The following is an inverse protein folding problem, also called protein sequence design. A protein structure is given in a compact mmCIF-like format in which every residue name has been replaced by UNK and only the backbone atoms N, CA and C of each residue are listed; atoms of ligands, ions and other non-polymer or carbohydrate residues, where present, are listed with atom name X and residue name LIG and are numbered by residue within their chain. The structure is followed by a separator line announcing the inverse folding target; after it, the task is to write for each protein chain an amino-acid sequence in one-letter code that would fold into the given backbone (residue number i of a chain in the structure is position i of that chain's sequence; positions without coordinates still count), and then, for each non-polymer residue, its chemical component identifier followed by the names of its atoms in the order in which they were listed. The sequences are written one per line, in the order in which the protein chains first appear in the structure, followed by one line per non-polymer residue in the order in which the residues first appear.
data_IF_343600245928
#
_entry.id   IF_343600245928
#
_cell.length_a   1.000
_cell.length_b   1.000
_cell.length_c   1.000
_cell.angle_alpha   90.00
_cell.angle_beta   90.00
_cell.angle_gamma   90.00
#
_symmetry.space_group_name_H-M   'P 1'
#
loop_
_entity.id
_entity.type
_entity.pdbx_description
1 polymer ?
#
# COMPACT_ATOMS: atom_id res chain seq x y z
N UNK A 1 14.77 -42.29 -6.80
CA UNK A 1 16.03 -42.82 -6.22
C UNK A 1 16.14 -41.42 -7.22
N UNK A 2 16.25 -40.00 -6.38
CA UNK A 2 16.76 -39.03 -7.57
C UNK A 2 17.76 -38.72 -7.82
N UNK A 3 17.85 -38.29 -9.43
CA UNK A 3 19.03 -38.30 -10.00
C UNK A 3 19.96 -37.28 -9.94
N UNK A 4 19.42 -36.55 -9.00
CA UNK A 4 20.15 -35.37 -8.84
C UNK A 4 20.66 -34.54 -7.32
N UNK A 5 21.33 -34.17 -6.77
CA UNK A 5 21.69 -33.90 -5.01
C UNK A 5 22.18 -32.25 -4.71
N UNK A 6 22.45 -32.13 -3.50
CA UNK A 6 22.29 -30.72 -3.24
C UNK A 6 23.63 -30.35 -3.62
N UNK A 7 23.83 -29.02 -4.28
CA UNK A 7 25.30 -28.47 -4.63
C UNK A 7 25.18 -28.93 -6.64
N UNK A 8 24.88 -29.36 -7.02
CA UNK A 8 24.45 -29.89 -8.47
C UNK A 8 23.73 -28.54 -9.14
N UNK A 9 24.33 -28.01 -10.35
CA UNK A 9 24.02 -26.73 -10.93
C UNK A 9 22.31 -27.98 -11.86
N UNK A 10 21.16 -28.05 -11.32
CA UNK A 10 20.37 -28.47 -12.12
C UNK A 10 19.35 -27.52 -12.96
N UNK A 11 18.70 -27.86 -13.74
CA UNK A 11 18.08 -26.94 -14.69
C UNK A 11 16.34 -26.77 -13.76
N UNK A 12 16.17 -25.20 -14.05
CA UNK A 12 14.92 -25.10 -13.14
C UNK A 12 13.62 -26.49 -13.59
N UNK A 13 12.78 -27.00 -12.61
CA UNK A 13 11.66 -27.48 -13.01
C UNK A 13 10.29 -26.43 -14.05
N UNK A 14 10.27 -25.51 -13.43
CA UNK A 14 9.41 -24.39 -14.28
C UNK A 14 9.62 -23.86 -15.53
N UNK A 15 10.99 -23.62 -15.33
CA UNK A 15 11.74 -23.76 -16.99
C UNK A 15 10.46 -23.81 -18.19
N UNK A 16 10.30 -24.97 -18.97
CA UNK A 16 9.68 -25.83 -19.34
C UNK A 16 8.40 -24.69 -19.56
N UNK A 17 7.38 -24.51 -18.54
CA UNK A 17 6.07 -24.05 -18.76
C UNK A 17 6.41 -21.92 -18.92
N UNK A 18 6.99 -21.91 -18.54
CA UNK A 18 7.31 -20.13 -18.36
C UNK A 18 7.97 -19.72 -19.72
N UNK A 19 8.58 -20.75 -20.33
CA UNK A 19 9.48 -20.27 -22.02
C UNK A 19 8.32 -20.27 -23.03
N UNK A 20 7.35 -21.74 -22.60
CA UNK A 20 6.29 -21.34 -23.46
C UNK A 20 5.17 -20.45 -23.38
N UNK A 21 4.66 -20.06 -22.90
CA UNK A 21 4.03 -18.92 -22.41
C UNK A 21 2.40 -19.97 -21.56
N UNK A 22 3.30 -20.73 -21.26
CA UNK A 22 2.27 -21.62 -20.41
C UNK A 22 2.08 -21.61 -18.50
N UNK A 23 2.97 -20.65 -18.29
CA UNK A 23 2.87 -19.55 -16.68
C UNK A 23 1.57 -19.36 -16.80
N UNK A 24 1.03 -19.14 -15.76
CA UNK A 24 0.08 -18.57 -14.65
C UNK A 24 0.12 -17.17 -13.77
N UNK A 25 0.13 -16.17 -14.14
CA UNK A 25 0.29 -15.49 -13.43
C UNK A 25 -0.87 -14.29 -13.28
N UNK A 26 -1.47 -13.33 -12.33
CA UNK A 26 -2.83 -12.81 -12.04
C UNK A 26 -3.23 -12.59 -13.25
N UNK A 27 -2.80 -11.87 -14.24
CA UNK A 27 -2.97 -11.21 -15.61
C UNK A 27 -3.71 -12.15 -16.20
N UNK A 28 -3.22 -13.83 -16.18
CA UNK A 28 -3.98 -14.67 -16.97
C UNK A 28 -5.10 -15.36 -16.46
N UNK A 29 -5.41 -14.89 -15.25
CA UNK A 29 -6.71 -15.57 -14.82
C UNK A 29 -8.04 -14.50 -15.25
N UNK A 30 -9.14 -15.01 -15.80
CA UNK A 30 -10.22 -14.49 -16.42
C UNK A 30 -11.22 -15.80 -16.04
N UNK A 31 -12.55 -15.45 -15.10
CA UNK A 31 -13.72 -16.00 -14.57
C UNK A 31 -15.04 -15.23 -14.94
N UNK A 32 -15.44 -15.80 -15.16
CA UNK A 32 -16.89 -16.27 -15.83
C UNK A 32 -17.58 -14.64 -14.62
N UNK A 33 -17.98 -14.06 -15.89
CA UNK A 33 -18.81 -12.56 -15.16
C UNK A 33 -17.42 -11.46 -14.32
N UNK A 34 -16.40 -12.00 -14.67
CA UNK A 34 -15.22 -10.90 -13.85
C UNK A 34 -15.43 -9.36 -14.06
N UNK A 35 -15.68 -8.66 -12.99
CA UNK A 35 -15.71 -7.57 -13.12
C UNK A 35 -14.19 -6.67 -12.92
N UNK A 36 -14.03 -5.10 -13.18
CA UNK A 36 -13.01 -4.77 -13.25
C UNK A 36 -13.18 -3.82 -12.30
N UNK A 37 -12.42 -3.36 -11.65
CA UNK A 37 -12.05 -2.51 -10.18
C UNK A 37 -10.74 -0.76 -10.82
N UNK A 38 -11.13 0.27 -10.51
CA UNK A 38 -10.36 1.41 -10.75
C UNK A 38 -10.38 1.91 -9.70
N UNK A 39 -9.19 2.40 -9.40
CA UNK A 39 -8.89 3.12 -7.97
C UNK A 39 -8.55 4.40 -7.97
N UNK A 40 -9.67 5.66 -8.35
CA UNK A 40 -9.80 6.93 -7.87
C UNK A 40 -8.53 7.55 -6.95
N UNK A 41 -7.40 8.11 -7.29
CA UNK A 41 -5.95 8.29 -6.24
C UNK A 41 -5.97 10.23 -6.43
N UNK A 42 -5.87 10.41 -5.13
CA UNK A 42 -5.75 11.71 -5.16
C UNK A 42 -4.35 12.22 -5.62
N UNK A 43 -4.80 13.33 -6.51
CA UNK A 43 -3.77 14.03 -6.95
C UNK A 43 -2.23 15.45 -5.64
N UNK A 44 -3.46 15.12 -5.11
CA UNK A 44 -2.56 15.99 -3.53
C UNK A 44 -1.71 15.54 -2.74
N UNK A 45 -0.43 15.67 -2.34
CA UNK A 45 -0.02 15.43 -1.32
C UNK A 45 -0.34 15.85 -0.12
N UNK A 46 -1.28 16.90 0.45
CA UNK A 46 -2.21 16.62 1.98
C UNK A 46 -3.11 17.58 1.53
N UNK A 47 -4.01 16.99 1.76
CA UNK A 47 -5.38 17.93 1.44
C UNK A 47 -6.63 17.26 2.68
N UNK A 48 -7.46 18.19 3.03
CA UNK A 48 -9.11 17.42 3.67
C UNK A 48 -9.42 17.23 2.43
N UNK A 49 -10.33 15.73 2.43
CA UNK A 49 -11.53 15.31 1.77
C UNK A 49 -12.64 15.86 2.23
N UNK A 50 -13.41 16.86 1.24
CA UNK A 50 -14.48 17.68 1.56
C UNK A 50 -16.03 16.83 1.22
N UNK A 51 -15.67 16.26 0.26
CA UNK A 51 -16.70 15.39 -0.95
C UNK A 51 -16.44 14.28 -1.90
N UNK A 52 -16.89 13.81 -2.10
CA UNK A 52 -16.69 12.61 -3.21
C UNK A 52 -17.79 12.89 -4.46
N UNK A 53 -17.57 13.65 -4.87
CA UNK A 53 -19.04 13.58 -6.29
C UNK A 53 -19.00 11.94 -6.72
N UNK A 54 -19.92 11.29 -6.64
CA UNK A 54 -19.79 9.91 -7.75
C UNK A 54 -20.96 9.61 -8.21
N UNK A 55 -21.85 10.80 -8.68
CA UNK A 55 -23.09 10.64 -8.93
C UNK A 55 -23.29 10.12 -10.70
N UNK A 56 -22.40 10.81 -11.44
CA UNK A 56 -22.00 10.98 -12.70
C UNK A 56 -21.19 9.18 -13.02
N UNK A 57 -20.52 8.98 -12.07
CA UNK A 57 -19.72 7.53 -12.41
C UNK A 57 -20.82 6.67 -12.24
N UNK A 58 -21.50 6.64 -10.96
CA UNK A 58 -22.75 5.81 -11.27
C UNK A 58 -23.95 5.25 -11.88
N UNK A 59 -23.76 6.57 -13.14
CA UNK A 59 -24.64 6.53 -14.02
C UNK A 59 -24.50 5.83 -15.30
N UNK A 60 -23.25 5.95 -15.07
CA UNK A 60 -22.13 5.74 -16.35
C UNK A 60 -22.24 4.33 -17.05
N UNK A 61 -22.53 3.93 -18.12
CA UNK A 61 -22.90 2.41 -18.90
C UNK A 61 -21.63 1.80 -18.19
N UNK A 62 -22.45 0.57 -17.80
CA UNK A 62 -21.63 -0.59 -17.32
C UNK A 62 -21.23 -0.57 -16.26
N UNK A 63 -20.94 0.14 -15.22
CA UNK A 63 -20.95 0.81 -13.86
C UNK A 63 -21.66 -0.66 -13.03
N UNK A 64 -21.38 -1.25 -12.04
CA UNK A 64 -21.66 -1.72 -10.79
C UNK A 64 -21.95 -1.58 -9.83
N UNK A 65 -20.70 -0.49 -9.47
CA UNK A 65 -20.71 0.10 -8.19
C UNK A 65 -19.67 0.99 -8.12
N UNK A 66 -19.98 2.41 -7.24
CA UNK A 66 -18.62 2.85 -7.04
C UNK A 66 -18.88 3.32 -5.25
N UNK A 67 -17.44 3.35 -4.75
CA UNK A 67 -17.14 3.03 -3.00
C UNK A 67 -16.70 4.16 -3.10
N UNK A 68 -16.73 4.74 -1.77
CA UNK A 68 -15.68 5.78 -0.94
C UNK A 68 -15.32 5.32 0.54
N UNK A 69 -14.75 6.52 0.92
CA UNK A 69 -13.81 6.00 2.18
C UNK A 69 -15.11 6.19 3.19
N UNK A 70 -16.06 6.46 3.03
CA UNK A 70 -17.72 7.23 3.54
C UNK A 70 -18.26 5.27 3.46
N UNK A 71 -18.20 4.26 2.76
CA UNK A 71 -18.82 3.04 2.80
C UNK A 71 -17.70 2.29 2.89
N UNK A 72 -16.57 2.12 3.25
CA UNK A 72 -15.93 1.38 3.88
C UNK A 72 -16.08 1.46 5.34
N UNK A 73 -16.30 2.68 5.77
CA UNK A 73 -16.50 2.80 7.19
C UNK A 73 -17.62 3.02 7.83
N UNK A 74 -18.72 2.55 7.06
CA UNK A 74 -20.33 1.95 7.33
C UNK A 74 -19.89 0.31 7.37
N UNK A 75 -19.25 -0.07 6.80
CA UNK A 75 -19.24 -1.41 6.38
C UNK A 75 -17.96 -2.06 7.70
N UNK A 76 -17.60 -1.11 8.29
CA UNK A 76 -16.52 -1.26 9.16
C UNK A 76 -15.56 -2.59 8.92
N UNK A 77 -14.93 -2.26 6.94
CA UNK A 77 -13.74 -2.97 6.95
C UNK A 77 -12.62 -3.39 7.61
N UNK A 78 -12.05 -2.52 8.40
CA UNK A 78 -11.46 -2.01 9.11
C UNK A 78 -10.33 -1.80 8.06
N UNK A 79 -8.74 -1.52 8.77
CA UNK A 79 -7.71 -1.15 8.36
C UNK A 79 -6.57 -2.47 8.56
N UNK A 80 -5.63 -2.57 7.52
CA UNK A 80 -4.11 -3.18 7.64
C UNK A 80 -3.56 -2.34 9.18
N UNK A 81 -2.96 -3.59 9.88
CA UNK A 81 -2.28 -2.94 11.03
C UNK A 81 -0.85 -3.44 11.09
N UNK A 82 -0.32 -2.32 11.83
CA UNK A 82 1.20 -2.51 11.66
C UNK A 82 1.57 -3.31 13.11
N UNK A 83 2.59 -4.64 12.44
CA UNK A 83 2.69 -5.91 13.37
C UNK A 83 3.81 -5.11 14.14
N UNK A 84 4.73 -4.23 13.64
CA UNK A 84 5.75 -3.80 14.43
C UNK A 84 5.79 -2.71 15.61
N UNK A 85 6.03 -3.27 16.34
CA UNK A 85 6.20 -2.87 18.15
C UNK A 85 7.58 -2.33 18.52
N UNK A 86 7.06 -0.94 18.05
CA UNK A 86 8.51 0.27 18.72
C UNK A 86 7.58 1.13 19.84
N UNK A 87 9.03 2.05 20.29
CA UNK A 87 8.46 3.26 21.47
C UNK A 87 8.65 4.56 20.56
N UNK A 88 7.85 5.50 20.65
CA UNK A 88 7.92 6.89 20.91
C UNK A 88 9.10 7.43 21.30
N UNK A 89 10.11 8.51 21.47
CA UNK A 89 10.81 9.11 22.26
C UNK A 89 10.40 9.19 24.01
N UNK A 90 9.24 10.12 24.16
CA UNK A 90 8.63 9.91 25.50
C UNK A 90 8.24 8.42 25.94
N UNK A 91 8.46 7.14 25.10
CA UNK A 91 8.25 5.73 25.75
C UNK A 91 7.45 5.25 25.82
N UNK A 92 5.87 5.81 24.96
CA UNK A 92 5.06 5.72 24.77
C UNK A 92 4.75 4.74 23.37
N UNK A 93 3.68 3.91 22.85
CA UNK A 93 3.68 3.15 21.71
C UNK A 93 3.85 3.79 20.82
N UNK A 94 4.72 3.00 19.64
CA UNK A 94 5.26 3.38 18.05
C UNK A 94 3.33 4.24 17.88
N UNK A 95 3.57 5.23 16.89
CA UNK A 95 2.39 6.08 16.43
C UNK A 95 2.43 5.03 14.90
N UNK A 96 1.10 4.27 14.92
CA UNK A 96 0.86 3.40 13.84
C UNK A 96 -0.35 3.89 12.85
N UNK A 97 -0.08 4.56 11.87
CA UNK A 97 -1.68 5.48 11.48
C UNK A 97 -2.05 4.33 10.42
N UNK A 98 -3.59 4.70 11.15
CA UNK A 98 -4.31 3.81 9.84
C UNK A 98 -4.18 3.86 8.41
N UNK A 99 -3.65 2.27 7.69
CA UNK A 99 -3.64 2.53 6.10
C UNK A 99 -5.37 1.87 5.62
N UNK A 100 -6.14 2.84 5.69
CA UNK A 100 -7.46 3.08 5.02
C UNK A 100 -7.44 2.60 3.73
N UNK A 101 -8.09 1.29 3.21
CA UNK A 101 -8.44 1.19 1.60
C UNK A 101 -9.03 2.06 0.94
N UNK A 102 -9.68 3.17 1.04
CA UNK A 102 -10.39 4.03 0.73
C UNK A 102 -10.02 5.27 1.47
N UNK A 103 -9.57 6.76 1.40
CA UNK A 103 -9.61 7.68 2.66
C UNK A 103 -10.93 8.35 2.85
N UNK A 104 -11.69 8.28 3.82
CA UNK A 104 -13.02 9.41 4.07
C UNK A 104 -12.77 11.13 4.34
N UNK A 105 -11.96 11.17 4.46
CA UNK A 105 -11.56 12.16 5.52
C UNK A 105 -10.22 13.71 4.89
N UNK A 106 -9.01 13.19 5.12
CA UNK A 106 -8.03 13.56 4.10
C UNK A 106 -7.00 12.28 3.10
N UNK A 107 -6.19 13.03 2.41
CA UNK A 107 -5.48 12.48 1.60
C UNK A 107 -4.22 12.76 2.25
N UNK A 108 -3.33 11.89 2.30
CA UNK A 108 -1.83 12.26 2.85
C UNK A 108 -0.70 11.79 2.35
N UNK A 109 -1.07 11.87 0.73
CA UNK A 109 0.39 11.52 -0.17
C UNK A 109 -0.37 11.41 -1.23
N UNK A 110 0.49 12.08 -2.34
CA UNK A 110 -0.03 11.69 -4.09
C UNK A 110 0.05 9.90 -4.23
N UNK A 111 -1.54 9.84 -4.70
CA UNK A 111 -1.86 8.30 -5.11
C UNK A 111 -3.07 8.07 -3.61
N UNK A 112 -3.17 8.86 -2.55
CA UNK A 112 -4.46 8.16 -1.53
C UNK A 112 -5.36 7.56 -2.25
N UNK A 113 -6.15 6.52 -2.06
CA UNK A 113 -7.47 6.14 -2.60
C UNK A 113 -8.31 6.70 -2.47
N UNK A 114 -8.93 7.65 -2.69
CA UNK A 114 -10.33 8.17 -2.72
C UNK A 114 -11.76 7.45 -2.98
N UNK A 115 -11.70 6.98 -3.91
CA UNK A 115 -13.33 5.89 -4.56
C UNK A 115 -12.72 4.71 -5.07
N UNK A 116 -13.43 3.94 -5.61
CA UNK A 116 -13.63 2.53 -6.61
C UNK A 116 -14.53 2.86 -7.00
N UNK A 117 -14.09 2.70 -8.25
CA UNK A 117 -15.18 2.26 -9.90
C UNK A 117 -15.32 1.00 -9.93
N UNK A 118 -16.30 0.10 -10.20
CA UNK A 118 -15.98 -1.67 -10.43
C UNK A 118 -17.29 -1.14 -11.66
N UNK A 119 -16.47 -1.75 -12.67
CA UNK A 119 -17.78 -1.82 -14.07
C UNK A 119 -17.35 -3.24 -14.52
N UNK A 120 -18.60 -3.47 -15.69
CA UNK A 120 -18.17 -4.65 -16.77
C UNK A 120 -16.63 -4.89 -17.46
N UNK A 121 -16.14 -4.00 -17.90
CA UNK A 121 -14.92 -3.83 -18.59
C UNK A 121 -13.94 -3.08 -17.93
N UNK A 122 -12.94 -3.25 -18.09
CA UNK A 122 -11.49 -2.22 -17.54
C UNK A 122 -11.91 -0.79 -17.86
N UNK A 123 -12.60 -0.91 -19.33
CA UNK A 123 -12.38 0.70 -20.33
C UNK A 123 -14.02 1.03 -19.34
N UNK A 124 -14.58 0.75 -19.32
CA UNK A 124 -15.74 1.06 -18.89
C UNK A 124 -15.59 1.73 -17.28
N UNK A 125 -14.65 1.16 -16.30
CA UNK A 125 -14.72 1.47 -14.85
C UNK A 125 -13.45 2.37 -15.34
N UNK A 126 -12.47 2.62 -16.01
CA UNK A 126 -11.58 3.70 -16.54
C UNK A 126 -12.37 5.21 -16.75
N UNK A 127 -13.32 4.92 -17.72
CA UNK A 127 -14.19 6.51 -18.02
C UNK A 127 -14.94 6.51 -17.13
N UNK A 128 -15.48 6.19 -16.41
CA UNK A 128 -16.37 6.29 -15.15
C UNK A 128 -15.56 6.85 -14.11
N UNK A 129 -14.25 6.27 -13.99
CA UNK A 129 -13.26 6.84 -12.72
C UNK A 129 -13.15 8.26 -13.19
N UNK A 130 -12.78 9.01 -14.13
CA UNK A 130 -12.57 9.85 -14.88
C UNK A 130 -14.28 11.01 -14.60
N UNK A 131 -15.05 10.16 -14.20
CA UNK A 131 -16.35 10.84 -13.98
C UNK A 131 -16.24 11.46 -11.91
N UNK A 132 -16.10 10.83 -11.37
CA UNK A 132 -15.38 10.78 -9.92
C UNK A 132 -14.59 12.27 -9.45
N UNK A 133 -15.29 13.06 -8.79
CA UNK A 133 -14.93 14.56 -8.42
C UNK A 133 -14.50 14.54 -7.00
N UNK A 134 -13.45 14.47 -6.68
CA UNK A 134 -13.52 14.76 -5.46
C UNK A 134 -12.79 16.19 -5.12
N UNK A 135 -13.76 16.60 -4.09
CA UNK A 135 -13.36 18.06 -3.43
C UNK A 135 -12.45 18.21 -2.35
N UNK A 136 -11.25 18.67 -3.04
CA UNK A 136 -10.02 19.00 -1.97
C UNK A 136 -9.77 20.36 -1.37
N UNK A 137 -9.58 20.54 -0.18
CA UNK A 137 -8.63 21.97 0.48
C UNK A 137 -7.50 21.40 0.34
N UNK A 138 -6.19 21.95 -0.24
CA UNK A 138 -4.69 21.85 0.04
C UNK A 138 -4.49 21.93 1.27
N UNK A 139 -3.84 21.15 2.06
CA UNK A 139 -2.70 21.81 3.39
C UNK A 139 -1.64 21.77 3.05
N UNK A 140 -0.46 22.23 3.53
CA UNK A 140 0.68 22.31 3.09
C UNK A 140 1.39 20.80 3.79
N UNK A 141 2.18 20.64 2.82
CA UNK A 141 2.83 19.27 2.88
C UNK A 141 4.49 18.96 3.59
N UNK A 142 4.98 17.95 3.80
CA UNK A 142 5.97 17.63 3.81
C UNK A 142 6.82 16.78 3.11
N UNK A 143 7.97 17.02 2.32
CA UNK A 143 8.49 16.03 0.92
C UNK A 143 9.66 15.50 1.43
N UNK A 144 10.17 16.41 2.75
CA UNK A 144 11.97 15.98 3.07
C UNK A 144 11.95 15.41 4.53
N UNK A 145 12.54 14.42 5.03
CA UNK A 145 12.61 13.58 6.01
C UNK A 145 12.76 14.44 6.87
N UNK A 146 14.09 15.38 6.47
CA UNK A 146 14.95 16.18 7.29
C UNK A 146 13.95 17.26 8.01
N UNK A 147 13.19 17.83 7.18
CA UNK A 147 12.08 18.67 7.76
C UNK A 147 10.71 18.30 8.45
N UNK A 148 10.33 17.08 8.55
CA UNK A 148 9.30 16.20 8.98
C UNK A 148 8.99 16.80 10.55
N UNK A 149 10.26 17.23 11.02
CA UNK A 149 9.80 17.29 12.77
C UNK A 149 9.99 18.81 13.12
N UNK A 150 8.69 19.13 13.78
CA UNK A 150 8.19 20.61 13.55
C UNK A 150 7.61 20.99 11.97
N UNK A 151 7.72 20.22 11.27
CA UNK A 151 7.23 20.70 10.06
C UNK A 151 5.56 20.50 10.19
N UNK A 152 4.71 20.76 9.00
CA UNK A 152 3.24 20.95 8.82
C UNK A 152 2.52 19.35 9.24
N UNK A 153 1.61 19.07 10.34
CA UNK A 153 1.77 17.81 10.83
C UNK A 153 0.60 16.97 9.84
N UNK A 154 0.82 15.55 9.62
CA UNK A 154 0.40 14.67 8.70
C UNK A 154 -0.97 14.18 9.32
N UNK A 155 -0.63 13.86 10.81
CA UNK A 155 -1.41 13.22 11.26
C UNK A 155 -2.23 14.18 12.74
N UNK A 156 -3.16 14.47 13.35
CA UNK A 156 -3.36 15.70 14.05
C UNK A 156 -3.00 14.87 15.89
N UNK A 157 -2.75 13.41 15.78
CA UNK A 157 -2.42 12.60 16.85
C UNK A 157 -1.03 12.64 17.01
N UNK A 158 -0.52 13.15 16.01
CA UNK A 158 1.13 12.81 15.54
C UNK A 158 1.58 13.76 15.10
N UNK A 159 1.48 14.97 15.85
CA UNK A 159 1.79 16.35 15.48
C UNK A 159 3.30 16.65 15.60
N UNK A 160 3.93 15.98 15.39
CA UNK A 160 5.73 16.12 15.57
C UNK A 160 5.74 15.17 14.27
N UNK A 161 5.03 14.84 13.70
CA UNK A 161 5.51 13.78 13.04
C UNK A 161 6.76 12.33 13.03
N UNK A 162 7.47 12.31 14.48
CA UNK A 162 7.66 11.37 14.67
C UNK A 162 6.59 9.55 15.61
N UNK A 163 6.88 8.87 14.64
CA UNK A 163 6.25 7.81 14.22
C UNK A 163 6.72 6.81 15.62
N UNK A 164 7.91 6.40 15.32
CA UNK A 164 9.29 6.15 16.62
C UNK A 164 10.56 6.49 16.37
N UNK A 165 11.10 6.39 17.59
CA UNK A 165 12.71 6.55 17.44
C UNK A 165 13.36 4.56 17.61
N UNK A 166 14.59 4.23 17.40
CA UNK A 166 15.06 2.95 17.97
C UNK A 166 16.47 3.38 17.84
N UNK A 167 16.91 2.78 19.39
CA UNK A 167 18.43 2.60 19.49
C UNK A 167 18.66 1.36 19.81
N UNK A 168 20.12 1.22 19.49
CA UNK A 168 20.55 -0.27 19.93
C UNK A 168 22.40 0.43 19.73
N UNK A 169 22.73 -0.82 20.55
CA UNK A 169 24.57 -0.50 20.90
C UNK A 169 24.64 0.22 22.62
N UNK A 170 25.89 0.24 22.49
CA UNK A 170 26.75 1.34 23.97
C UNK A 170 26.98 2.65 23.42
N UNK A 171 25.90 3.54 23.81
CA UNK A 171 26.73 4.97 23.51
C UNK A 171 27.57 5.17 24.41
N UNK A 172 28.08 5.08 26.00
CA UNK A 172 28.96 5.26 26.44
C UNK A 172 30.25 5.36 25.63
N UNK A 173 30.33 3.79 25.57
CA UNK A 173 31.77 3.25 24.71
C UNK A 173 31.54 3.82 23.49
N UNK A 174 31.12 3.91 22.94
CA UNK A 174 31.21 4.85 21.70
C UNK A 174 31.49 6.04 21.97
N UNK A 175 30.98 7.07 22.40
CA UNK A 175 31.09 8.47 22.78
C UNK A 175 33.05 8.45 23.54
N UNK A 176 33.48 7.40 24.04
CA UNK A 176 34.21 7.79 24.77
C UNK A 176 35.55 6.89 24.29
N UNK A 177 35.10 6.29 22.80
CA UNK A 177 36.17 6.03 21.60
C UNK A 177 36.26 6.78 20.54
N UNK A 178 35.18 7.54 20.64
CA UNK A 178 35.47 8.90 19.40
C UNK A 178 36.06 10.08 20.14
N UNK A 179 36.27 10.46 21.52
CA UNK A 179 36.60 11.56 22.46
C UNK A 179 38.20 10.85 22.10
N UNK A 180 38.90 9.72 21.84
CA UNK A 180 40.60 9.27 22.06
C UNK A 180 40.79 9.22 20.58
N UNK A 181 39.99 9.17 19.63
CA UNK A 181 40.35 8.59 18.73
C UNK A 181 41.48 9.84 17.62
N UNK A 182 42.82 9.03 17.12
CA UNK A 182 43.50 10.19 16.64
C UNK A 182 42.98 10.65 15.16
N UNK A 183 41.86 9.87 14.47
CA UNK A 183 41.49 10.70 13.78
C UNK A 183 39.44 9.71 13.17
N UNK A 184 38.63 11.19 13.19
CA UNK A 184 37.64 11.10 12.83
C UNK A 184 36.95 11.54 11.88
N UNK A 185 36.41 10.54 11.03
CA UNK A 185 35.93 10.86 9.27
C UNK A 185 34.48 10.79 9.80
N UNK A 186 33.79 12.45 8.80
CA UNK A 186 32.32 12.13 9.29
C UNK A 186 31.84 12.16 7.11
N UNK A 187 30.96 11.52 7.19
CA UNK A 187 30.15 11.42 5.98
C UNK A 187 28.55 11.38 6.04
N UNK A 188 28.08 12.17 5.17
CA UNK A 188 26.52 12.22 4.91
C UNK A 188 26.16 11.35 3.73
N UNK A 189 25.18 10.49 3.97
CA UNK A 189 24.73 10.07 3.18
C UNK A 189 23.26 9.69 3.40
N UNK A 190 22.64 10.17 1.58
CA UNK A 190 21.07 9.94 1.20
C UNK A 190 20.83 8.93 0.49
N UNK A 191 20.42 8.25 1.27
CA UNK A 191 19.95 6.98 0.46
C UNK A 191 18.11 7.11 -0.08
N UNK A 192 18.25 7.24 -1.28
CA UNK A 192 16.91 7.71 -1.94
C UNK A 192 16.13 6.56 -1.94
N UNK A 193 14.39 7.05 -1.79
CA UNK A 193 13.89 6.34 -1.83
C UNK A 193 14.07 5.15 -3.21
N UNK A 194 13.45 3.87 -3.73
CA UNK A 194 14.08 3.00 -4.78
C UNK A 194 12.42 2.42 -5.12
N UNK A 195 11.85 1.83 -6.22
CA UNK A 195 10.86 1.03 -6.26
C UNK A 195 11.20 -0.09 -6.44
N UNK A 196 10.89 -1.27 -6.25
CA UNK A 196 11.37 -2.24 -6.46
C UNK A 196 10.72 -2.81 -8.35
N UNK A 197 9.81 -2.13 -8.94
CA UNK A 197 9.68 -2.50 -9.87
C UNK A 197 9.59 -3.82 -10.99
N UNK A 198 8.67 -4.31 -10.21
CA UNK A 198 8.20 -5.99 -10.94
C UNK A 198 7.66 -5.44 -11.96
N UNK A 199 7.97 -6.50 -12.91
CA UNK A 199 7.69 -6.53 -14.15
C UNK A 199 6.03 -7.20 -14.58
N UNK A 200 5.39 -7.81 -13.40
CA UNK A 200 4.43 -7.82 -13.07
C UNK A 200 3.37 -7.15 -12.12
N UNK A 201 2.34 -6.48 -12.43
CA UNK A 201 1.89 -5.33 -11.82
C UNK A 201 1.60 -5.97 -10.75
N UNK A 202 1.35 -4.98 -9.32
CA UNK A 202 0.47 -6.14 -8.42
C UNK A 202 -1.24 -5.76 -8.27
N UNK A 203 -2.10 -6.94 -7.85
CA UNK A 203 -3.86 -7.00 -8.27
C UNK A 203 -3.69 -8.18 -7.85
N UNK A 204 -5.30 -8.26 -7.34
CA UNK A 204 -6.34 -9.02 -6.98
C UNK A 204 -6.97 -9.37 -7.96
N UNK A 205 -8.12 -11.08 -7.55
CA UNK A 205 -9.12 -11.16 -8.05
C UNK A 205 -9.72 -11.91 -6.95
N UNK A 206 -10.74 -11.29 -6.52
CA UNK A 206 -11.72 -12.04 -5.35
C UNK A 206 -13.38 -12.13 -5.34
N UNK A 207 -13.75 -13.73 -5.95
CA UNK A 207 -14.56 -14.69 -5.72
C UNK A 207 -15.23 -14.96 -4.85
N UNK A 208 -16.61 -14.51 -4.63
CA UNK A 208 -17.49 -15.37 -3.46
C UNK A 208 -18.16 -16.11 -4.37
N UNK A 209 -18.75 -17.54 -3.44
CA UNK A 209 -19.29 -18.44 -3.74
C UNK A 209 -20.38 -18.47 -3.00
N UNK A 210 -21.20 -18.44 -2.98
CA UNK A 210 -22.49 -17.62 -2.09
C UNK A 210 -23.54 -19.22 -1.89
N UNK A 211 -22.44 -20.37 -2.78
CA UNK A 211 -23.33 -21.96 -2.59
C UNK A 211 -22.75 -22.42 -1.80
N UNK A 212 -21.65 -21.99 -1.22
CA UNK A 212 -20.31 -22.60 -0.42
C UNK A 212 -19.92 -21.35 0.90
N UNK A 213 -20.63 -20.14 1.02
CA UNK A 213 -20.03 -19.42 1.52
C UNK A 213 -18.91 -18.94 1.83
N UNK A 214 -18.15 -19.44 0.17
CA UNK A 214 -16.67 -19.14 0.38
C UNK A 214 -15.90 -18.17 -0.02
N UNK A 215 -14.79 -17.49 -0.36
CA UNK A 215 -14.11 -16.51 -0.60
C UNK A 215 -12.67 -16.65 -1.24
N UNK A 216 -12.45 -17.02 -2.32
CA UNK A 216 -11.07 -17.45 -3.30
C UNK A 216 -10.64 -16.11 -3.55
N UNK A 217 -9.48 -15.88 -3.21
CA UNK A 217 -8.71 -14.38 -3.07
C UNK A 217 -7.27 -15.22 -4.25
N UNK A 218 -7.05 -14.84 -5.62
CA UNK A 218 -6.22 -14.99 -6.04
C UNK A 218 -5.30 -13.66 -6.48
N UNK A 219 -4.46 -13.16 -5.80
CA UNK A 219 -3.34 -12.40 -5.75
C UNK A 219 -1.76 -12.36 -5.77
N UNK A 220 -1.33 -11.63 -5.77
CA UNK A 220 0.50 -11.51 -5.99
C UNK A 220 1.23 -11.59 -4.66
N UNK A 221 1.32 -12.21 -3.42
CA UNK A 221 1.50 -12.11 -1.96
C UNK A 221 2.18 -13.17 -2.24
N UNK A 222 3.50 -12.37 -1.60
CA UNK A 222 4.72 -13.33 -1.22
C UNK A 222 4.29 -14.00 0.70
N UNK A 223 3.17 -13.48 0.94
CA UNK A 223 2.59 -14.14 2.13
C UNK A 223 1.56 -15.12 2.46
N UNK A 224 0.56 -15.61 1.50
CA UNK A 224 -0.68 -15.80 1.63
C UNK A 224 -1.36 -16.06 2.76
N UNK A 225 -0.71 -17.29 3.96
CA UNK A 225 -1.36 -17.58 5.17
C UNK A 225 -1.34 -16.22 5.62
N UNK A 226 -0.82 -15.09 5.83
CA UNK A 226 -0.89 -14.19 6.31
C UNK A 226 -1.92 -13.38 5.94
N UNK A 227 -2.31 -13.03 5.25
CA UNK A 227 -2.63 -12.21 3.93
C UNK A 227 -4.61 -13.17 4.68
N UNK A 228 -4.28 -14.08 4.15
CA UNK A 228 -5.81 -14.91 4.64
C UNK A 228 -6.25 -14.54 5.90
N UNK A 229 -5.05 -14.48 7.02
CA UNK A 229 -5.66 -14.60 8.68
C UNK A 229 -5.43 -12.71 9.21
N UNK A 230 -5.41 -11.96 7.72
CA UNK A 230 -5.36 -10.51 8.49
C UNK A 230 -6.89 -9.69 8.38
#
# INVERSE_FOLDING_TARGET
MGQFGIGQAVTRFEDPRLVRGQGRFLGDVNLPGQAHAVVVRSMHAHARLRAVDTAGARRAPGVLAVFTGADVARDGLGTMRMTLKRKRPDGSPMFAPPHRGLTPDRVRYVGDPVALVVAETLAQAEDAAELVRPDYEPLPSVTSTADAVGGAPVWDECPDNVSNVFESGDRAATEAAFARAPRVVRRRYVITRVHAQYMEARGALGVYEPGEDRYTLYADVQYPHRVRNA
#
